data_IF_945671827818
#
_entry.id   IF_945671827818
#
_cell.length_a   1.000
_cell.length_b   1.000
_cell.length_c   1.000
_cell.angle_alpha   90.00
_cell.angle_beta   90.00
_cell.angle_gamma   90.00
#
_symmetry.space_group_name_H-M   'P 1'
#
loop_
_entity.id
_entity.type
_entity.pdbx_description
1 polymer ?
#
# COMPACT_ATOMS: atom_id res chain seq x y z
N UNK A 1 -1.48 18.93 -12.68
CA UNK A 1 -1.59 18.78 -13.92
C UNK A 1 -2.36 18.05 -13.96
N UNK A 2 -2.25 16.64 -13.38
CA UNK A 2 -3.32 15.30 -13.60
C UNK A 2 -4.65 15.53 -13.31
N UNK A 3 -5.53 16.59 -12.54
CA UNK A 3 -6.67 16.66 -12.59
C UNK A 3 -7.27 17.53 -13.63
N UNK A 4 -6.58 18.03 -14.41
CA UNK A 4 -7.04 19.02 -15.07
C UNK A 4 -6.77 17.97 -16.60
N UNK A 5 -6.36 16.53 -16.71
CA UNK A 5 -6.23 16.16 -17.58
C UNK A 5 -6.80 15.02 -17.46
N UNK A 6 -7.79 14.33 -16.46
CA UNK A 6 -8.61 13.56 -15.61
C UNK A 6 -9.82 14.21 -16.39
N UNK A 7 -10.16 15.35 -16.28
CA UNK A 7 -11.35 16.11 -16.77
C UNK A 7 -11.98 16.00 -18.64
N UNK A 8 -10.39 16.32 -19.30
CA UNK A 8 -10.03 16.14 -20.67
C UNK A 8 -10.06 14.50 -21.60
N UNK A 9 -9.38 13.29 -20.65
CA UNK A 9 -9.59 12.01 -20.54
C UNK A 9 -10.83 11.13 -20.87
N UNK A 10 -11.60 11.74 -19.44
CA UNK A 10 -11.92 10.86 -19.09
C UNK A 10 -11.56 9.59 -17.75
N UNK A 11 -12.66 9.12 -16.90
CA UNK A 11 -11.53 8.23 -16.45
C UNK A 11 -10.86 6.97 -16.85
N UNK A 12 -11.24 6.03 -17.76
CA UNK A 12 -10.54 5.12 -18.48
C UNK A 12 -9.02 5.41 -18.77
N UNK A 13 -9.29 5.95 -19.85
CA UNK A 13 -8.11 6.64 -20.46
C UNK A 13 -6.95 7.27 -19.80
N UNK A 14 -7.37 8.16 -18.34
CA UNK A 14 -6.28 8.53 -17.44
C UNK A 14 -6.09 7.40 -16.89
N UNK A 15 -6.94 7.04 -15.86
CA UNK A 15 -6.14 5.25 -15.23
C UNK A 15 -5.46 4.60 -16.08
N UNK A 16 -5.63 4.19 -17.05
CA UNK A 16 -5.24 3.82 -18.05
C UNK A 16 -3.39 3.98 -18.46
N UNK A 17 -3.64 5.39 -18.84
CA UNK A 17 -2.08 6.63 -18.62
C UNK A 17 -1.36 6.07 -18.10
N UNK A 18 -2.21 6.53 -16.51
CA UNK A 18 -1.43 6.53 -15.29
C UNK A 18 -1.55 5.06 -14.61
N UNK A 19 -1.85 4.26 -14.77
CA UNK A 19 -1.89 2.91 -14.42
C UNK A 19 -1.93 2.66 -12.63
N UNK A 20 -2.94 3.64 -12.79
CA UNK A 20 -4.08 3.92 -11.26
C UNK A 20 -4.70 2.72 -10.91
N UNK A 21 -5.66 1.53 -12.12
CA UNK A 21 -5.73 0.67 -11.78
C UNK A 21 -4.83 -0.25 -10.16
N UNK A 22 -3.75 0.27 -10.62
CA UNK A 22 -2.43 -0.61 -9.32
C UNK A 22 -2.67 -0.17 -8.15
N UNK A 23 -3.17 1.02 -7.47
CA UNK A 23 -3.59 1.40 -6.61
C UNK A 23 -4.34 0.82 -5.37
N UNK A 24 -5.35 -0.13 -6.36
CA UNK A 24 -5.86 -0.81 -5.40
C UNK A 24 -5.08 -2.44 -4.95
N UNK A 25 -4.67 -2.81 -5.74
CA UNK A 25 -3.36 -3.46 -5.36
C UNK A 25 -2.37 -2.94 -4.02
N UNK A 26 -1.74 -2.65 -4.23
CA UNK A 26 -1.29 -1.49 -3.11
C UNK A 26 -1.89 -1.69 -2.02
N UNK A 27 -3.30 -0.77 -2.17
CA UNK A 27 -3.89 -0.50 -0.96
C UNK A 27 -4.57 -1.95 0.13
N UNK A 28 -4.90 -3.00 -0.98
CA UNK A 28 -5.37 -4.42 -0.49
C UNK A 28 -4.11 -5.06 -0.10
N UNK A 29 -2.95 -4.91 -0.08
CA UNK A 29 -1.14 -4.98 0.55
C UNK A 29 -1.62 -4.86 1.77
N UNK A 30 -1.74 -3.44 1.95
CA UNK A 30 -1.70 -2.36 3.07
C UNK A 30 -2.87 -3.06 4.20
N UNK A 31 -4.09 -3.10 3.68
CA UNK A 31 -4.91 -3.50 4.43
C UNK A 31 -5.02 -5.11 4.84
N UNK A 32 -4.40 -5.71 4.07
CA UNK A 32 -4.23 -7.30 4.46
C UNK A 32 -2.90 -7.12 5.38
N UNK A 33 -1.85 -6.68 5.62
CA UNK A 33 -1.04 -7.28 6.55
C UNK A 33 -1.20 -6.09 7.68
N UNK A 34 -2.24 -5.09 7.66
CA UNK A 34 -3.11 -4.88 9.27
C UNK A 34 -3.94 -5.52 9.28
N UNK A 35 -4.94 -6.17 8.98
CA UNK A 35 -5.53 -7.25 9.61
C UNK A 35 -4.96 -8.72 9.92
N UNK A 36 -3.97 -8.70 9.29
CA UNK A 36 -2.89 -10.07 9.95
C UNK A 36 -2.33 -9.91 11.04
N UNK A 37 -1.94 -8.66 11.26
CA UNK A 37 -0.33 -8.31 12.05
C UNK A 37 -1.19 -6.79 13.29
N UNK A 38 -2.33 -6.21 13.38
CA UNK A 38 -3.14 -5.03 13.25
C UNK A 38 -2.22 -4.03 12.95
N UNK A 39 -2.87 -3.05 13.63
CA UNK A 39 -2.78 -1.37 13.03
C UNK A 39 -1.42 -0.72 13.70
N UNK A 40 -1.00 -1.22 15.10
CA UNK A 40 -0.59 -0.82 15.80
C UNK A 40 1.06 -1.44 15.66
N UNK A 41 1.65 -0.91 16.81
CA UNK A 41 3.84 -1.51 17.49
C UNK A 41 3.41 -1.26 18.59
N UNK A 42 4.41 -2.57 19.09
CA UNK A 42 4.55 -2.72 20.78
C UNK A 42 5.91 -1.50 21.03
N UNK A 43 6.70 -1.39 19.98
CA UNK A 43 7.88 -0.91 20.15
C UNK A 43 7.95 0.44 21.14
N UNK A 44 8.91 0.61 21.79
CA UNK A 44 8.56 2.38 22.07
C UNK A 44 9.18 3.20 21.77
N UNK A 45 10.57 2.75 20.92
CA UNK A 45 11.72 3.43 20.54
C UNK A 45 11.42 3.63 18.66
N UNK A 46 11.25 5.12 18.22
CA UNK A 46 11.03 5.22 16.80
C UNK A 46 12.11 4.17 15.87
N UNK A 47 13.10 3.65 16.42
CA UNK A 47 13.58 2.88 15.46
C UNK A 47 13.18 1.76 16.10
N UNK A 48 12.64 1.21 16.39
CA UNK A 48 12.13 -0.07 17.37
C UNK A 48 10.65 -0.25 16.74
N UNK A 49 9.91 0.94 16.31
CA UNK A 49 8.94 1.07 15.60
C UNK A 49 8.84 0.73 14.30
N UNK A 50 9.79 1.13 13.82
CA UNK A 50 10.58 1.14 12.09
C UNK A 50 10.82 -0.02 11.91
N UNK A 51 11.65 -0.69 12.64
CA UNK A 51 11.88 -2.36 12.83
C UNK A 51 10.90 -3.17 12.74
N UNK A 52 9.87 -3.49 14.01
CA UNK A 52 8.50 -3.99 13.87
C UNK A 52 7.53 -4.10 12.65
N UNK A 53 7.50 -3.15 11.80
CA UNK A 53 6.75 -2.74 10.69
C UNK A 53 7.67 -3.44 9.87
N UNK A 54 8.56 -3.13 9.33
CA UNK A 54 9.85 -3.96 8.88
C UNK A 54 9.22 -5.80 8.81
N UNK A 55 9.55 -5.96 9.77
CA UNK A 55 9.74 -7.21 9.98
C UNK A 55 8.11 -7.60 9.40
N UNK A 56 6.73 -7.57 10.27
CA UNK A 56 5.52 -7.31 9.90
C UNK A 56 5.36 -7.83 8.32
N UNK A 57 5.88 -6.37 7.50
CA UNK A 57 5.61 -6.23 6.48
C UNK A 57 6.59 -7.69 5.20
N UNK A 58 7.72 -7.82 6.40
CA UNK A 58 8.40 -9.15 5.60
C UNK A 58 8.17 -10.29 5.98
N UNK A 59 7.41 -10.47 6.64
CA UNK A 59 6.56 -11.47 7.16
C UNK A 59 5.14 -12.02 6.26
N UNK A 60 5.02 -10.95 6.26
CA UNK A 60 3.67 -10.86 5.29
C UNK A 60 4.30 -11.58 4.17
N UNK A 61 5.34 -10.66 2.70
CA UNK A 61 5.82 -11.53 1.80
C UNK A 61 6.25 -12.39 2.02
N UNK A 62 6.78 -13.21 2.48
CA UNK A 62 7.60 -14.64 2.75
C UNK A 62 6.51 -15.32 3.03
N UNK A 63 5.14 -15.46 3.85
CA UNK A 63 4.02 -16.41 3.65
C UNK A 63 3.40 -16.30 2.67
N UNK A 64 3.21 -15.08 1.91
CA UNK A 64 2.27 -14.67 1.05
C UNK A 64 2.55 -15.08 -0.72
N UNK A 65 4.10 -14.73 -0.51
CA UNK A 65 4.87 -14.95 -2.26
C UNK A 65 4.85 -13.65 -2.43
N UNK A 66 4.73 -12.55 -1.94
CA UNK A 66 4.05 -11.40 -3.14
C UNK A 66 5.65 -10.06 -3.00
#
# INVERSE_FOLDING_TARGET
>A
QAAKEFQKLGYEEWKKKHGYGRRWAAEGFFSAVKRCFGETVRAASSGGMVREVKRKFGLYNLVTRI
#
